data_IF_677729937032
#
_entry.id   IF_677729937032
#
_cell.length_a   1.000
_cell.length_b   1.000
_cell.length_c   1.000
_cell.angle_alpha   90.00
_cell.angle_beta   90.00
_cell.angle_gamma   90.00
#
_symmetry.space_group_name_H-M   'P 1'
#
loop_
_entity.id
_entity.type
_entity.pdbx_description
1 polymer ?
#
# COMPACT_ATOMS: atom_id res chain seq x y z
N UNK A 1 0.54 12.85 30.13
CA UNK A 1 -0.62 12.57 29.31
C UNK A 1 -0.59 10.91 28.88
N UNK A 2 -1.94 9.76 29.83
CA UNK A 2 -1.82 8.69 29.25
C UNK A 2 -2.28 8.55 27.96
N UNK A 3 -2.35 7.31 27.18
CA UNK A 3 -2.28 7.34 25.85
C UNK A 3 -4.30 6.98 25.95
N UNK A 4 -5.27 8.01 25.32
CA UNK A 4 -6.65 7.55 24.97
C UNK A 4 -6.86 6.57 23.92
N UNK A 5 -7.69 5.70 23.44
CA UNK A 5 -7.91 4.19 22.64
C UNK A 5 -8.66 5.18 22.09
N UNK A 6 -8.39 5.53 20.76
CA UNK A 6 -9.67 6.09 19.76
C UNK A 6 -10.21 5.14 18.54
N UNK A 7 -9.42 4.48 18.23
CA UNK A 7 -9.86 3.28 17.20
C UNK A 7 -8.78 1.72 16.96
N UNK A 8 -9.74 1.06 16.16
CA UNK A 8 -8.71 0.31 15.81
C UNK A 8 -7.44 -0.25 15.46
N UNK A 9 -7.28 1.11 14.57
CA UNK A 9 -6.39 1.41 13.30
C UNK A 9 -6.16 0.63 12.49
N UNK A 10 -7.08 -0.23 11.97
CA UNK A 10 -7.65 -1.01 10.94
C UNK A 10 -7.99 0.02 9.66
N UNK A 11 -8.50 0.91 9.74
CA UNK A 11 -8.28 2.10 8.99
C UNK A 11 -8.06 3.43 9.74
N UNK A 12 -7.66 4.37 9.34
CA UNK A 12 -7.25 5.40 9.39
C UNK A 12 -8.03 6.42 8.76
N UNK A 13 -8.11 7.78 9.54
CA UNK A 13 -9.18 8.55 9.21
C UNK A 13 -7.83 9.76 8.12
N UNK A 14 -8.39 10.08 6.76
CA UNK A 14 -7.63 10.72 5.89
C UNK A 14 -8.07 12.04 5.43
N UNK A 15 -7.66 13.03 5.19
CA UNK A 15 -8.49 14.24 4.25
C UNK A 15 -7.20 14.14 3.28
N UNK A 16 -7.22 14.19 1.86
CA UNK A 16 -6.50 13.99 0.94
C UNK A 16 -6.28 15.95 0.55
N UNK A 17 -5.67 16.30 -0.05
CA UNK A 17 -5.50 17.48 -0.52
C UNK A 17 -5.63 17.38 -2.15
N UNK A 18 -5.69 16.23 -2.52
CA UNK A 18 -6.10 16.11 -4.03
C UNK A 18 -7.23 15.11 -4.40
N UNK A 19 -7.96 14.71 -5.49
CA UNK A 19 -8.86 13.73 -5.34
C UNK A 19 -8.07 12.31 -5.58
N UNK A 20 -8.54 11.23 -4.02
CA UNK A 20 -8.29 10.30 -4.41
C UNK A 20 -9.22 8.84 -4.95
N UNK A 21 -8.79 7.72 -5.45
CA UNK A 21 -9.62 7.35 -6.26
C UNK A 21 -9.65 5.85 -5.25
N UNK A 22 -10.67 4.76 -5.46
CA UNK A 22 -10.92 3.73 -4.57
C UNK A 22 -9.35 3.17 -5.31
N UNK A 23 -8.65 2.36 -4.77
CA UNK A 23 -7.59 1.45 -4.26
C UNK A 23 -6.10 2.40 -4.61
N UNK A 24 -6.29 3.37 -4.57
CA UNK A 24 -4.96 3.88 -4.71
C UNK A 24 -4.31 3.88 -3.51
N UNK A 25 -2.82 4.15 -3.63
CA UNK A 25 -1.82 3.80 -2.60
C UNK A 25 -1.31 5.31 -1.97
N UNK A 26 -2.14 5.33 -0.73
CA UNK A 26 -1.08 6.95 -0.37
C UNK A 26 -0.40 6.84 0.69
N UNK A 27 0.94 7.02 0.66
CA UNK A 27 2.25 7.19 1.39
C UNK A 27 2.22 8.83 2.24
N UNK A 28 2.01 8.33 3.63
CA UNK A 28 1.95 9.57 4.87
C UNK A 28 3.48 9.01 5.23
N UNK A 29 4.63 10.02 4.84
CA UNK A 29 6.20 9.76 5.52
C UNK A 29 6.11 7.91 5.15
N UNK A 30 6.15 7.38 6.68
CA UNK A 30 6.17 5.78 6.70
C UNK A 30 5.04 4.85 7.10
N UNK A 31 4.09 5.51 6.66
CA UNK A 31 2.87 5.03 6.83
C UNK A 31 2.56 4.69 5.75
N UNK A 32 1.98 3.73 4.85
CA UNK A 32 1.41 3.25 3.80
C UNK A 32 0.00 2.79 3.42
N UNK A 33 -0.69 3.72 3.19
CA UNK A 33 -2.35 3.22 2.82
C UNK A 33 -3.33 2.89 1.77
N UNK A 34 -4.09 2.21 1.78
CA UNK A 34 -5.32 2.37 0.99
C UNK A 34 -6.08 2.75 0.74
N UNK A 35 -6.49 3.49 -0.55
CA UNK A 35 -8.53 4.03 -0.21
C UNK A 35 -8.97 3.20 -0.61
N UNK A 36 -10.33 2.53 0.33
CA UNK A 36 -11.16 1.78 -0.01
C UNK A 36 -12.68 2.41 -0.96
N UNK A 37 -12.71 3.22 -1.07
CA UNK A 37 -13.46 4.13 -1.66
C UNK A 37 -12.91 5.52 -2.30
N UNK A 38 -13.51 6.07 -2.78
CA UNK A 38 -13.30 7.42 -4.03
C UNK A 38 -13.23 8.59 -2.45
N UNK A 39 -12.34 9.29 -2.25
CA UNK A 39 -12.33 10.79 -1.88
C UNK A 39 -11.67 11.93 -2.39
N UNK A 40 -12.92 12.66 -2.54
CA UNK A 40 -12.53 14.15 -2.56
C UNK A 40 -11.79 14.80 -2.44
N UNK A 41 -10.98 15.54 -2.83
CA UNK A 41 -10.23 16.75 -2.13
C UNK A 41 -11.02 17.43 -1.24
N UNK A 42 -10.30 17.66 0.23
CA UNK A 42 -11.04 18.29 0.99
C UNK A 42 -11.87 17.59 1.96
N UNK A 43 -12.63 16.61 1.75
CA UNK A 43 -13.23 15.39 2.42
C UNK A 43 -12.63 14.54 3.36
N UNK A 44 -12.99 14.07 4.26
CA UNK A 44 -12.99 12.98 5.25
C UNK A 44 -13.33 11.72 5.03
N UNK A 45 -11.96 11.29 4.24
CA UNK A 45 -11.85 9.68 3.95
C UNK A 45 -11.24 8.29 4.86
N UNK A 46 -10.88 7.67 4.98
CA UNK A 46 -10.06 6.81 5.68
C UNK A 46 -9.55 5.63 4.69
N UNK A 47 -8.55 5.35 5.07
CA UNK A 47 -7.20 4.88 4.39
C UNK A 47 -7.05 3.47 5.44
N UNK A 48 -7.48 2.47 4.44
CA UNK A 48 -6.98 1.13 4.68
C UNK A 48 -5.41 0.82 5.47
N UNK A 49 -4.95 0.84 6.68
CA UNK A 49 -3.53 0.32 6.80
C UNK A 49 -2.80 -1.61 7.15
N UNK A 50 -4.69 -2.14 6.99
CA UNK A 50 -4.57 -3.35 7.23
C UNK A 50 -5.51 -4.03 6.36
N UNK A 51 -5.00 -5.09 6.03
CA UNK A 51 -5.71 -6.06 4.99
C UNK A 51 -4.52 -6.33 3.85
N UNK A 52 -6.06 -7.40 2.83
CA UNK A 52 -5.02 -7.63 1.65
C UNK A 52 -6.05 -7.65 0.49
N UNK A 53 -4.90 -6.98 -0.40
CA UNK A 53 -5.19 -5.82 -1.60
C UNK A 53 -4.00 -6.86 -2.47
N UNK A 54 -4.89 -6.73 -3.68
CA UNK A 54 -4.34 -7.03 -5.23
C UNK A 54 -3.60 -5.37 -5.45
N UNK A 55 -2.35 -5.41 -5.47
CA UNK A 55 -1.55 -3.78 -5.97
C UNK A 55 -1.15 -3.79 -7.49
N UNK A 56 -0.92 -3.14 -8.23
CA UNK A 56 0.16 -3.38 -9.35
C UNK A 56 1.75 -3.63 -8.92
N UNK A 57 2.26 -4.62 -10.22
CA UNK A 57 3.66 -4.72 -10.02
C UNK A 57 4.43 -4.62 -11.34
N UNK A 58 5.47 -4.48 -11.39
CA UNK A 58 6.45 -4.69 -12.70
C UNK A 58 6.11 -6.20 -13.23
N UNK A 59 6.42 -6.13 -14.39
CA UNK A 59 5.69 -7.73 -15.28
C UNK A 59 7.31 -7.46 -15.89
N UNK A 60 8.10 -8.74 -16.09
CA UNK A 60 9.29 -9.04 -16.58
C UNK A 60 10.28 -10.15 -15.83
N UNK A 61 10.78 -10.52 -16.73
CA UNK A 61 12.20 -11.71 -16.57
C UNK A 61 12.99 -11.18 -14.97
N UNK A 62 12.90 -11.90 -14.04
CA UNK A 62 13.13 -11.18 -12.53
C UNK A 62 12.06 -10.26 -11.81
N UNK A 63 10.89 -10.18 -12.37
CA UNK A 63 10.17 -9.37 -11.74
C UNK A 63 9.05 -10.20 -10.59
N UNK A 64 9.37 -11.56 -10.62
CA UNK A 64 8.74 -12.87 -9.55
C UNK A 64 9.10 -12.40 -8.21
N UNK A 65 7.70 -12.50 -7.81
CA UNK A 65 7.44 -12.17 -6.37
C UNK A 65 7.19 -13.46 -5.65
N UNK A 66 8.25 -14.02 -4.93
CA UNK A 66 8.17 -15.16 -4.13
C UNK A 66 6.92 -14.86 -2.57
N UNK A 67 6.34 -15.81 -2.39
CA UNK A 67 4.87 -15.41 -1.47
C UNK A 67 6.21 -15.27 0.34
N UNK A 68 5.65 -14.04 0.74
CA UNK A 68 5.87 -14.10 2.04
C UNK A 68 7.48 -13.05 1.96
N UNK A 69 7.90 -12.50 0.84
CA UNK A 69 8.65 -11.36 0.34
C UNK A 69 7.75 -10.12 0.78
N UNK A 70 9.33 -9.05 1.09
CA UNK A 70 8.51 -7.68 1.54
C UNK A 70 8.31 -6.83 0.18
N UNK A 71 7.40 -6.17 0.52
CA UNK A 71 7.18 -5.22 -0.53
C UNK A 71 7.31 -3.75 -0.23
N UNK A 72 7.43 -3.22 -0.90
CA UNK A 72 7.50 -1.84 -1.26
C UNK A 72 6.92 -1.31 -2.15
N UNK A 73 6.59 0.10 -1.67
CA UNK A 73 5.45 0.92 -2.86
C UNK A 73 6.55 1.46 -3.44
N UNK A 74 6.56 1.86 -4.87
CA UNK A 74 7.63 2.11 -5.80
C UNK A 74 5.87 4.00 -5.83
N UNK A 75 6.29 4.83 -5.12
CA UNK A 75 5.51 5.85 -5.63
C UNK A 75 5.55 6.59 -6.94
N UNK A 76 6.97 6.46 -7.86
CA UNK A 76 6.96 6.76 -9.32
C UNK A 76 6.37 6.22 -10.50
N UNK A 77 6.24 4.92 -9.86
CA UNK A 77 6.33 4.43 -11.25
C UNK A 77 4.68 3.27 -10.81
N UNK A 78 4.09 3.70 -9.29
CA UNK A 78 2.83 3.43 -8.93
C UNK A 78 2.68 1.86 -8.73
N UNK A 79 3.72 0.89 -8.73
CA UNK A 79 4.08 -0.23 -8.29
C UNK A 79 4.78 -0.60 -7.52
N UNK A 80 4.10 -2.28 -6.97
CA UNK A 80 4.92 -2.68 -5.77
C UNK A 80 6.30 -3.68 -5.80
N UNK A 81 7.46 -3.84 -5.39
CA UNK A 81 8.76 -4.05 -5.69
C UNK A 81 9.12 -4.56 -4.27
N UNK A 82 10.10 -5.31 -4.64
CA UNK A 82 10.95 -6.10 -3.43
C UNK A 82 12.16 -5.18 -2.85
N UNK A 83 12.69 -3.96 -3.93
CA UNK A 83 13.69 -3.35 -3.78
C UNK A 83 12.81 -2.29 -2.76
N UNK A 84 13.61 -2.02 -1.65
CA UNK A 84 13.57 -0.85 -0.70
C UNK A 84 13.92 0.71 -1.33
N UNK A 85 14.59 0.78 -2.32
CA UNK A 85 14.98 1.98 -3.50
C UNK A 85 16.31 2.83 -2.40
N UNK A 86 16.58 1.79 -1.73
CA UNK A 86 17.43 2.55 -0.58
C UNK A 86 16.53 3.21 0.08
N UNK A 87 15.33 2.72 0.50
CA UNK A 87 14.91 3.73 1.58
C UNK A 87 13.72 4.82 0.64
N UNK A 88 13.87 5.48 -0.54
CA UNK A 88 13.20 5.96 -1.16
C UNK A 88 11.80 4.98 -1.11
N UNK A 89 11.50 3.89 -1.37
CA UNK A 89 10.00 2.91 -1.47
C UNK A 89 9.59 2.42 -0.13
N UNK A 90 8.44 3.26 -0.12
CA UNK A 90 7.58 2.80 1.34
C UNK A 90 7.41 0.78 1.61
N UNK A 91 8.23 0.59 2.71
CA UNK A 91 7.76 -0.62 3.18
C UNK A 91 6.11 -1.00 3.25
N UNK A 92 5.19 -1.68 2.83
CA UNK A 92 3.74 -1.65 2.71
C UNK A 92 3.83 -2.75 3.48
N UNK A 93 4.46 -3.94 3.27
CA UNK A 93 3.76 -5.36 4.12
C UNK A 93 4.62 -6.45 3.49
N UNK A 94 3.91 -7.37 2.88
CA UNK A 94 4.18 -9.00 2.37
C UNK A 94 3.06 -9.43 1.34
N UNK A 95 4.03 -10.05 0.64
CA UNK A 95 3.32 -10.97 -0.59
C UNK A 95 2.51 -12.27 0.22
N UNK A 96 1.40 -12.62 -0.26
CA UNK A 96 0.93 -13.30 0.54
C UNK A 96 0.88 -14.70 -0.66
N UNK A 97 0.85 -14.64 -2.02
CA UNK A 97 0.73 -15.47 -2.87
C UNK A 97 1.58 -15.30 -4.01
N UNK A 98 2.77 -16.13 -4.04
CA UNK A 98 3.50 -16.11 -5.30
C UNK A 98 2.95 -15.57 -7.01
N UNK A 99 3.57 -14.15 -7.26
CA UNK A 99 3.19 -13.51 -8.67
C UNK A 99 4.64 -13.77 -9.48
N UNK A 100 4.16 -14.19 -9.93
CA UNK A 100 5.20 -15.12 -11.42
C UNK A 100 5.77 -13.68 -12.25
N UNK A 101 6.48 -13.42 -13.40
CA UNK A 101 7.01 -12.68 -13.86
C UNK A 101 5.83 -11.63 -14.59
N UNK A 102 5.10 -12.73 -15.04
CA UNK A 102 4.39 -12.19 -16.44
C UNK A 102 2.77 -11.46 -15.21
N UNK A 103 2.90 -11.51 -13.80
CA UNK A 103 1.68 -11.35 -13.30
C UNK A 103 2.06 -9.92 -13.35
N UNK A 104 0.68 -9.46 -13.34
CA UNK A 104 0.26 -7.49 -13.61
C UNK A 104 0.17 -7.02 -12.27
N UNK A 105 -0.03 -7.90 -11.06
CA UNK A 105 -0.67 -7.55 -9.83
C UNK A 105 0.06 -9.00 -8.47
N UNK A 106 0.15 -8.29 -7.57
CA UNK A 106 0.99 -9.25 -6.32
C UNK A 106 -0.38 -8.84 -5.46
N UNK A 107 -0.90 -9.67 -4.60
CA UNK A 107 -1.33 -10.27 -3.52
C UNK A 107 -0.91 -9.76 -2.35
N UNK A 108 -0.96 -8.79 -1.36
CA UNK A 108 -0.28 -8.21 -0.64
C UNK A 108 -1.04 -8.00 0.35
N UNK A 109 -0.56 -8.91 2.08
CA UNK A 109 -0.99 -8.16 3.15
C UNK A 109 -0.23 -6.86 3.64
N UNK A 110 -1.61 -5.69 3.61
CA UNK A 110 -0.76 -4.73 4.12
C UNK A 110 -0.43 -4.68 5.62
N UNK A 111 0.52 -4.52 5.92
CA UNK A 111 0.93 -4.37 7.47
C UNK A 111 2.19 -2.87 7.69
N UNK A 112 1.26 -2.28 8.35
CA UNK A 112 2.39 -1.25 9.05
C UNK A 112 3.93 -1.71 9.68
#
# INVERSE_FOLDING_TARGET
MTAVYKQRGDAIDYTPDVDVTAGDVVVQGDLVGIAKLDIAAGELGALAVVGVFDVPKATGVGEAIAAGAKLYWDEVDSQATTSDGSGANKYMGKCILAAGDDDTAVRLRLSP
#
